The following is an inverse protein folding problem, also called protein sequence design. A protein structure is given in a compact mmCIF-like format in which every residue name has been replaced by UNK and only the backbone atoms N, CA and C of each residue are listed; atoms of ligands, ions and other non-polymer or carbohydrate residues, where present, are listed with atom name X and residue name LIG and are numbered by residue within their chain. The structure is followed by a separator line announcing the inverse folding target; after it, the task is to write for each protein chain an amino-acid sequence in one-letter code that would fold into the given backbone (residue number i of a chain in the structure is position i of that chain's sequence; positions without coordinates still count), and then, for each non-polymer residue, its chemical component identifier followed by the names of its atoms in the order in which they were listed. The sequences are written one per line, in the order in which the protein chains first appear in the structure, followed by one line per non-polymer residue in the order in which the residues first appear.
data_IF_926864022674
#
_entry.id   IF_926864022674
#
_cell.length_a   1.000
_cell.length_b   1.000
_cell.length_c   1.000
_cell.angle_alpha   90.00
_cell.angle_beta   90.00
_cell.angle_gamma   90.00
#
_symmetry.space_group_name_H-M   'P 1'
#
loop_
_entity.id
_entity.type
_entity.pdbx_description
1 polymer ?
#
# COMPACT_ATOMS: atom_id res chain seq x y z
N UNK A 1 26.12 25.49 5.09
CA UNK A 1 24.81 25.18 4.18
C UNK A 1 24.00 24.14 5.10
N UNK A 2 22.71 25.20 4.82
CA UNK A 2 21.57 24.36 5.35
C UNK A 2 20.75 23.67 4.77
N UNK A 3 20.85 21.97 5.34
CA UNK A 3 20.27 20.94 4.69
C UNK A 3 18.68 20.92 4.23
N UNK A 4 18.44 21.23 3.17
CA UNK A 4 16.69 21.35 3.20
C UNK A 4 16.07 19.94 3.37
N UNK A 5 15.39 19.71 4.55
CA UNK A 5 14.58 18.53 4.54
C UNK A 5 13.53 18.49 4.17
N UNK A 6 13.16 17.60 3.59
CA UNK A 6 12.09 16.70 2.51
C UNK A 6 10.71 17.18 3.28
N UNK A 7 9.73 17.13 2.18
CA UNK A 7 8.62 17.22 2.85
C UNK A 7 7.83 16.15 2.30
N UNK A 8 7.12 16.06 3.24
CA UNK A 8 6.14 14.75 2.91
C UNK A 8 4.64 15.15 2.71
N UNK A 9 4.10 14.36 1.36
CA UNK A 9 2.53 14.76 1.55
C UNK A 9 1.57 14.09 2.37
N UNK A 10 0.83 15.03 3.12
CA UNK A 10 -0.16 14.15 4.25
C UNK A 10 -1.25 15.00 4.62
N UNK A 11 -2.22 14.38 5.48
CA UNK A 11 -3.49 15.29 5.27
C UNK A 11 -3.52 14.62 6.95
N UNK A 12 -4.16 15.82 7.74
CA UNK A 12 -4.85 15.94 9.38
C UNK A 12 -6.11 15.97 9.38
N UNK A 13 -7.00 14.96 10.24
CA UNK A 13 -8.45 14.63 10.36
C UNK A 13 -7.93 14.48 11.93
N UNK A 14 -8.95 15.65 12.85
CA UNK A 14 -8.94 15.65 13.96
C UNK A 14 -7.73 15.63 14.62
N UNK A 15 -6.38 16.89 14.63
CA UNK A 15 -5.08 16.74 14.73
C UNK A 15 -4.41 15.21 14.52
N UNK A 16 -4.73 14.27 13.67
CA UNK A 16 -3.85 13.62 14.02
C UNK A 16 -3.36 13.35 12.30
N UNK A 17 -1.76 12.93 11.66
CA UNK A 17 -1.81 13.63 10.33
C UNK A 17 -1.28 11.88 10.27
N UNK A 18 -1.87 11.61 8.71
CA UNK A 18 -2.10 10.60 8.10
C UNK A 18 -1.35 10.85 6.52
N UNK A 19 0.19 10.20 6.74
CA UNK A 19 0.97 10.22 5.55
C UNK A 19 0.42 9.63 3.97
N UNK A 20 0.69 9.83 2.47
CA UNK A 20 0.61 9.44 1.66
C UNK A 20 1.81 8.93 1.07
N UNK A 21 1.41 7.09 0.77
CA UNK A 21 2.21 6.22 0.56
C UNK A 21 2.14 5.93 -1.14
N UNK A 22 2.99 5.30 -1.39
CA UNK A 22 3.12 4.38 -2.51
C UNK A 22 4.04 2.98 -1.92
N UNK A 23 2.61 2.16 -2.55
CA UNK A 23 2.76 0.65 -1.92
C UNK A 23 2.95 0.20 -3.23
N UNK A 24 4.16 -0.84 -3.12
CA UNK A 24 3.97 -2.29 -3.79
C UNK A 24 3.96 -3.22 -3.44
N UNK A 25 2.75 -4.09 -3.58
CA UNK A 25 2.78 -5.34 -3.07
C UNK A 25 2.37 -6.47 -3.81
N UNK A 26 2.41 -8.21 -3.75
CA UNK A 26 2.38 -8.84 -4.53
C UNK A 26 0.85 -9.33 -4.57
N UNK A 27 -0.02 -9.46 -5.43
CA UNK A 27 -1.02 -9.82 -5.46
C UNK A 27 -1.59 -11.36 -6.01
N UNK A 28 -2.45 -12.46 -5.12
CA UNK A 28 -1.94 -13.77 -5.69
C UNK A 28 -2.56 -13.88 -7.11
N UNK A 29 -1.88 -14.90 -7.79
CA UNK A 29 -2.66 -15.46 -8.74
C UNK A 29 -2.93 -16.68 -9.27
N UNK A 30 -4.40 -16.44 -9.42
CA UNK A 30 -5.78 -18.01 -9.33
C UNK A 30 -5.91 -18.21 -10.84
N UNK A 31 -5.99 -19.04 -11.35
CA UNK A 31 -6.41 -19.89 -12.72
C UNK A 31 -6.46 -21.27 -12.86
N UNK A 32 -7.90 -21.56 -12.58
CA UNK A 32 -8.81 -22.79 -12.58
C UNK A 32 -8.48 -23.75 -13.78
N UNK A 33 -7.74 -23.46 -15.02
CA UNK A 33 -6.88 -23.95 -15.90
C UNK A 33 -6.42 -24.96 -16.07
N UNK A 34 -5.98 -25.66 -17.23
CA UNK A 34 -5.34 -26.89 -16.98
C UNK A 34 -4.15 -25.76 -17.64
N UNK A 35 -2.77 -26.45 -16.88
CA UNK A 35 -1.64 -26.31 -17.28
C UNK A 35 -0.14 -27.59 -17.35
N UNK A 36 0.49 -26.95 -18.47
CA UNK A 36 1.75 -28.10 -18.39
C UNK A 36 2.37 -27.90 -17.18
N UNK A 37 3.28 -28.64 -16.63
CA UNK A 37 4.42 -28.01 -15.43
C UNK A 37 5.26 -26.96 -16.17
N UNK A 38 5.74 -26.56 -17.55
CA UNK A 38 6.56 -25.51 -17.86
C UNK A 38 5.17 -24.49 -17.37
N UNK A 39 4.05 -24.28 -18.25
CA UNK A 39 3.49 -23.59 -18.10
C UNK A 39 2.81 -22.92 -16.43
N UNK A 40 2.84 -23.90 -15.48
CA UNK A 40 2.96 -23.82 -14.30
C UNK A 40 4.06 -23.04 -13.49
N UNK A 41 5.21 -23.34 -13.55
CA UNK A 41 6.33 -22.76 -13.50
C UNK A 41 6.34 -21.88 -13.81
N UNK A 42 5.87 -20.95 -14.91
CA UNK A 42 6.21 -19.63 -15.66
C UNK A 42 4.94 -18.58 -14.58
N UNK A 43 4.07 -18.85 -13.68
CA UNK A 43 2.90 -18.49 -13.32
C UNK A 43 3.87 -17.74 -12.24
N UNK A 44 3.64 -16.14 -11.80
CA UNK A 44 3.92 -15.52 -10.58
C UNK A 44 2.91 -14.58 -10.15
N UNK A 45 2.91 -14.49 -9.42
CA UNK A 45 1.96 -13.08 -8.38
C UNK A 45 2.54 -11.88 -9.08
N UNK A 46 1.31 -11.09 -9.17
CA UNK A 46 1.04 -9.92 -9.78
C UNK A 46 1.70 -8.94 -9.11
N UNK A 47 2.74 -8.03 -9.17
CA UNK A 47 3.17 -6.74 -8.66
C UNK A 47 2.59 -5.85 -8.87
N UNK A 48 1.31 -5.14 -7.93
CA UNK A 48 0.44 -4.37 -7.85
C UNK A 48 1.18 -2.73 -6.98
N UNK A 49 0.85 -1.90 -7.66
CA UNK A 49 0.95 -0.49 -6.93
C UNK A 49 -0.41 -0.03 -6.12
N UNK A 50 -0.50 0.74 -5.03
CA UNK A 50 -1.35 1.70 -4.85
C UNK A 50 -0.88 2.52 -3.57
N UNK A 51 -1.71 3.80 -4.00
CA UNK A 51 -1.40 4.55 -3.54
C UNK A 51 -2.46 5.24 -2.48
N UNK A 52 -2.22 5.64 -1.12
CA UNK A 52 -3.16 6.10 -0.13
C UNK A 52 -2.68 6.58 1.08
N UNK A 53 -2.97 6.90 1.88
CA UNK A 53 -2.89 7.47 3.43
C UNK A 53 -3.05 6.22 4.12
N UNK A 54 -1.58 6.19 5.06
CA UNK A 54 -1.66 5.34 6.23
C UNK A 54 -1.89 5.65 6.90
N UNK A 55 -3.55 4.27 7.71
CA UNK A 55 -4.54 5.07 8.52
C UNK A 55 -3.04 4.14 10.18
N UNK A 56 -2.56 3.08 9.64
CA UNK A 56 -1.86 2.25 10.69
C UNK A 56 -1.19 1.39 10.31
N UNK A 57 0.19 0.70 10.90
CA UNK A 57 0.17 -0.67 10.91
C UNK A 57 1.18 -1.08 12.06
N UNK A 58 0.33 -2.48 11.72
CA UNK A 58 1.48 -3.07 13.20
C UNK A 58 1.94 -4.78 12.38
N UNK A 59 2.92 -5.34 12.74
CA UNK A 59 3.60 -6.94 12.67
C UNK A 59 2.99 -7.40 11.65
N UNK A 60 1.52 -7.10 11.73
CA UNK A 60 0.84 -8.55 10.53
C UNK A 60 0.27 -7.71 9.57
N UNK A 61 -0.55 -6.33 9.53
CA UNK A 61 -0.95 -6.05 8.55
C UNK A 61 -0.38 -3.98 8.30
N UNK A 62 -1.35 -3.55 7.26
CA UNK A 62 -0.94 -2.60 6.67
C UNK A 62 -2.78 -2.15 6.25
N UNK A 63 -2.85 -0.78 7.07
CA UNK A 63 -4.18 -0.78 6.58
C UNK A 63 -4.47 1.24 6.17
N UNK A 64 -4.82 1.06 4.85
CA UNK A 64 -4.51 2.69 3.86
C UNK A 64 -5.90 2.82 3.73
N UNK A 65 -6.25 4.11 3.78
CA UNK A 65 -7.16 4.76 2.99
C UNK A 65 -7.36 5.51 1.83
N UNK A 66 -7.90 6.16 1.18
CA UNK A 66 -7.98 6.59 0.30
C UNK A 66 -9.03 8.11 -0.17
N UNK A 67 -10.00 8.06 0.27
CA UNK A 67 -11.48 9.15 0.60
C UNK A 67 -11.70 8.98 2.16
N UNK A 68 -12.24 10.44 2.16
CA UNK A 68 -12.50 10.55 3.62
C UNK A 68 -13.19 12.12 3.96
N UNK A 69 -13.75 11.91 5.11
CA UNK A 69 -14.76 12.93 5.91
C UNK A 69 -13.69 13.45 6.88
N UNK A 70 -14.76 14.13 7.67
CA UNK A 70 -13.99 14.86 9.18
C UNK A 70 -13.90 13.39 10.08
N UNK A 71 -14.86 12.55 9.82
CA UNK A 71 -15.00 11.44 10.89
C UNK A 71 -15.16 10.09 10.36
N UNK A 72 -14.73 9.83 9.14
CA UNK A 72 -14.88 8.18 8.15
C UNK A 72 -13.87 8.18 6.88
N UNK A 73 -13.74 7.06 7.15
CA UNK A 73 -13.22 6.77 6.12
C UNK A 73 -12.96 5.84 4.57
N UNK A 74 -12.58 6.10 3.87
CA UNK A 74 -13.44 4.98 2.73
C UNK A 74 -12.27 4.59 1.65
N UNK A 75 -12.44 3.83 0.78
CA UNK A 75 -11.36 3.10 -0.25
C UNK A 75 -9.96 2.36 0.79
N UNK A 76 -10.33 1.70 1.47
CA UNK A 76 -9.87 1.31 2.26
C UNK A 76 -8.92 -0.07 2.17
N UNK A 77 -7.97 -0.32 2.35
CA UNK A 77 -7.39 -1.55 2.18
C UNK A 77 -6.61 -1.95 3.51
N UNK A 78 -6.68 -3.38 4.01
CA UNK A 78 -5.84 -4.35 4.63
C UNK A 78 -4.95 -5.02 3.85
N UNK A 79 -3.74 -4.85 3.60
CA UNK A 79 -2.39 -5.61 3.60
C UNK A 79 -1.94 -6.71 4.42
N UNK A 80 -2.10 -7.92 4.04
CA UNK A 80 -1.06 -8.43 5.16
C UNK A 80 0.40 -7.97 4.68
N UNK A 81 0.94 -8.11 6.15
CA UNK A 81 2.85 -7.70 5.87
C UNK A 81 3.71 -8.52 5.00
N UNK A 82 3.32 -10.01 4.70
CA UNK A 82 3.90 -10.41 3.78
C UNK A 82 3.90 -10.41 2.25
N UNK A 83 2.92 -10.01 2.22
CA UNK A 83 2.51 -9.09 0.86
C UNK A 83 3.17 -7.97 0.33
N UNK A 84 3.69 -7.06 0.68
CA UNK A 84 4.41 -5.75 0.70
C UNK A 84 5.73 -5.88 0.23
N UNK A 85 6.07 -5.67 -0.48
CA UNK A 85 7.17 -5.43 -1.46
C UNK A 85 8.26 -4.31 -0.79
N UNK A 86 7.94 -3.70 -0.65
CA UNK A 86 8.17 -1.74 -0.38
C UNK A 86 6.53 -0.92 -0.17
N UNK A 87 7.51 0.20 0.71
CA UNK A 87 6.79 1.40 1.36
C UNK A 87 7.34 2.36 0.88
N UNK A 88 6.72 3.29 0.14
CA UNK A 88 7.36 5.24 0.56
C UNK A 88 6.47 6.01 0.21
N UNK A 89 7.10 6.93 1.58
CA UNK A 89 6.46 8.51 2.02
C UNK A 89 6.59 9.00 0.06
N UNK A 90 5.36 9.97 -0.57
CA UNK A 90 5.46 10.45 -1.53
C UNK A 90 5.78 12.10 -0.57
N UNK A 91 6.97 12.31 -1.43
CA UNK A 91 7.74 13.76 -1.67
C UNK A 91 6.49 15.04 -1.59
N UNK A 92 6.22 15.93 -1.42
CA UNK A 92 5.37 17.10 -1.94
C UNK A 92 6.44 17.32 -2.55
#
# INVERSE_FOLDING_TARGET
MVKKKAKFRHISINKKKFYFYEIKWFDILGDSGHASSKEFDAMKPALMTTTGYVYSKDKKYLWTFASYDDETFSDRNCFPIGCIKEMKKVEI
#
